data_IF_952280090443
#
_entry.id   IF_952280090443
#
_cell.length_a   1.000
_cell.length_b   1.000
_cell.length_c   1.000
_cell.angle_alpha   90.00
_cell.angle_beta   90.00
_cell.angle_gamma   90.00
#
_symmetry.space_group_name_H-M   'P 1'
#
loop_
_entity.id
_entity.type
_entity.pdbx_description
1 polymer ?
#
# COMPACT_ATOMS: atom_id res chain seq x y z
N UNK A 1 5.41 8.79 -39.29
CA UNK A 1 6.53 7.51 -38.71
C UNK A 1 5.94 7.34 -37.13
N UNK A 2 5.24 5.99 -36.93
CA UNK A 2 4.99 5.62 -35.39
C UNK A 2 6.24 6.00 -34.48
N UNK A 3 6.01 6.75 -33.79
CA UNK A 3 7.04 6.65 -32.71
C UNK A 3 7.09 5.19 -32.12
N UNK A 4 8.03 4.56 -32.35
CA UNK A 4 8.30 3.54 -31.62
C UNK A 4 8.59 3.79 -30.04
N UNK A 5 7.52 3.40 -29.22
CA UNK A 5 7.39 3.71 -27.99
C UNK A 5 8.42 3.52 -26.99
N UNK A 6 9.04 4.43 -26.32
CA UNK A 6 9.86 3.79 -25.32
C UNK A 6 9.60 2.55 -24.35
N UNK A 7 8.58 2.61 -24.07
CA UNK A 7 7.56 1.38 -23.32
C UNK A 7 7.77 -0.10 -24.23
N UNK A 8 7.56 0.22 -25.40
CA UNK A 8 7.60 -1.21 -26.04
C UNK A 8 8.89 -1.55 -26.66
N UNK A 9 10.19 -1.08 -25.85
CA UNK A 9 11.59 -1.45 -26.40
C UNK A 9 11.77 -1.98 -25.06
N UNK A 10 11.41 -1.33 -23.85
CA UNK A 10 11.93 -2.55 -22.57
C UNK A 10 11.31 -3.22 -22.57
N UNK A 11 9.85 -3.77 -23.16
CA UNK A 11 9.24 -4.84 -22.63
C UNK A 11 9.98 -6.03 -23.41
N UNK A 12 10.12 -5.75 -25.13
CA UNK A 12 11.07 -6.42 -25.42
C UNK A 12 12.49 -6.53 -25.18
N UNK A 13 13.10 -5.89 -24.03
CA UNK A 13 14.30 -6.23 -23.73
C UNK A 13 14.00 -7.44 -22.23
N UNK A 14 12.77 -7.17 -21.31
CA UNK A 14 12.40 -7.72 -20.24
C UNK A 14 11.89 -9.00 -20.86
N UNK A 15 11.71 -9.55 -21.76
CA UNK A 15 11.37 -10.69 -22.53
C UNK A 15 12.93 -11.43 -22.95
N UNK A 16 13.88 -10.66 -23.23
CA UNK A 16 15.08 -11.81 -23.42
C UNK A 16 15.62 -12.26 -22.03
N UNK A 17 15.58 -11.19 -20.92
CA UNK A 17 16.33 -11.84 -19.84
C UNK A 17 15.18 -12.09 -17.98
N UNK A 18 16.04 -13.19 -17.76
CA UNK A 18 15.11 -13.45 -16.63
C UNK A 18 15.41 -12.30 -15.32
N UNK A 19 16.93 -11.69 -15.06
CA UNK A 19 17.25 -10.51 -14.50
C UNK A 19 16.74 -9.43 -14.66
N UNK A 20 16.41 -8.95 -16.16
CA UNK A 20 15.29 -8.03 -16.17
C UNK A 20 14.03 -7.82 -16.17
N UNK A 21 13.74 -8.80 -16.30
CA UNK A 21 12.40 -8.71 -15.79
C UNK A 21 11.63 -8.44 -14.35
N UNK A 22 12.76 -9.64 -13.37
CA UNK A 22 12.61 -9.11 -12.22
C UNK A 22 13.09 -7.75 -11.79
N UNK A 23 14.29 -7.22 -12.11
CA UNK A 23 14.60 -5.64 -12.19
C UNK A 23 12.69 -4.58 -12.64
N UNK A 24 12.62 -4.87 -13.45
CA UNK A 24 11.25 -4.44 -14.14
C UNK A 24 9.83 -4.41 -13.03
N UNK A 25 9.53 -5.73 -12.20
CA UNK A 25 8.49 -6.21 -11.81
C UNK A 25 9.22 -5.44 -10.22
N UNK A 26 10.18 -5.63 -9.38
CA UNK A 26 11.06 -5.02 -8.82
C UNK A 26 10.44 -3.08 -9.07
N UNK A 27 11.06 -2.55 -9.41
CA UNK A 27 10.42 -0.75 -10.32
C UNK A 27 9.53 -0.88 -9.84
N UNK A 28 8.00 -1.56 -10.85
CA UNK A 28 6.75 -1.40 -10.86
C UNK A 28 6.24 -1.39 -9.40
N UNK A 29 6.33 -2.67 -8.71
CA UNK A 29 6.26 -2.45 -7.12
C UNK A 29 6.90 -1.70 -5.99
N UNK A 30 7.61 -1.34 -6.54
CA UNK A 30 7.97 0.41 -5.63
C UNK A 30 6.79 1.20 -6.25
N UNK A 31 7.44 1.49 -7.55
CA UNK A 31 6.42 2.94 -8.14
C UNK A 31 5.00 2.80 -7.80
N UNK A 32 4.59 1.70 -7.78
CA UNK A 32 2.74 1.36 -7.13
C UNK A 32 2.54 1.91 -6.13
N UNK A 33 3.51 1.56 -5.04
CA UNK A 33 4.03 1.62 -3.18
C UNK A 33 4.00 3.32 -3.18
N UNK A 34 5.37 3.86 -4.05
CA UNK A 34 5.42 5.57 -3.92
C UNK A 34 3.77 6.57 -4.70
N UNK A 35 3.18 5.69 -5.83
CA UNK A 35 2.04 6.16 -6.04
C UNK A 35 0.90 6.28 -5.15
N UNK A 36 0.78 5.61 -4.50
CA UNK A 36 -0.01 5.29 -3.28
C UNK A 36 0.32 6.26 -2.26
N UNK A 37 1.39 6.42 -1.74
CA UNK A 37 1.50 7.62 -0.79
C UNK A 37 1.51 9.03 -1.08
N UNK A 38 1.77 9.08 -2.33
CA UNK A 38 1.02 10.33 -3.46
C UNK A 38 -0.21 10.67 -3.16
N UNK A 39 -0.94 9.71 -3.76
CA UNK A 39 -2.26 10.17 -3.19
C UNK A 39 -3.04 10.49 -2.20
N UNK A 40 -2.09 9.23 -1.04
CA UNK A 40 -2.70 9.67 0.01
C UNK A 40 -2.57 10.91 0.47
N UNK A 41 -1.23 11.64 0.46
CA UNK A 41 -0.65 13.14 0.99
C UNK A 41 -1.69 13.90 -0.15
N UNK A 42 -1.84 13.34 -1.08
CA UNK A 42 -2.75 14.67 -1.60
C UNK A 42 -4.37 14.73 -1.29
N UNK A 43 -4.62 13.30 -1.03
CA UNK A 43 -6.03 13.14 -0.22
C UNK A 43 -6.22 13.97 1.23
N UNK A 44 -4.70 13.80 1.72
CA UNK A 44 -5.10 14.44 3.13
C UNK A 44 -4.66 16.35 2.69
N UNK A 45 -4.44 16.78 1.81
CA UNK A 45 -4.36 17.84 1.46
C UNK A 45 -2.57 19.00 2.14
N UNK A 46 -2.05 17.81 2.32
CA UNK A 46 -0.93 18.25 2.77
C UNK A 46 0.31 18.61 1.32
N UNK A 47 0.91 19.40 1.43
CA UNK A 47 2.33 19.68 0.45
C UNK A 47 3.47 18.48 0.71
N UNK A 48 4.25 18.65 -0.17
CA UNK A 48 5.78 18.04 -0.01
C UNK A 48 6.47 18.48 1.13
N UNK A 49 6.35 19.64 1.46
CA UNK A 49 7.24 20.31 2.94
C UNK A 49 6.33 19.28 4.58
N UNK A 50 5.12 20.24 4.27
CA UNK A 50 4.56 19.24 5.47
C UNK A 50 5.05 18.12 5.62
N UNK A 51 4.05 16.98 4.89
CA UNK A 51 4.89 15.67 4.24
C UNK A 51 5.80 15.55 4.89
N UNK A 52 7.17 15.97 4.29
CA UNK A 52 8.53 16.50 5.01
C UNK A 52 8.73 16.40 6.44
N UNK A 53 7.99 17.68 6.95
CA UNK A 53 8.37 17.73 8.73
C UNK A 53 7.58 17.00 9.56
N UNK A 54 6.76 16.12 8.87
CA UNK A 54 5.80 15.26 9.78
C UNK A 54 7.14 13.77 9.67
N UNK A 55 7.88 13.77 9.08
CA UNK A 55 8.60 12.30 8.63
C UNK A 55 10.22 12.84 9.27
N UNK A 56 10.28 13.92 9.47
CA UNK A 56 11.86 14.49 9.58
C UNK A 56 12.81 14.71 8.24
N UNK A 57 11.94 14.67 7.16
CA UNK A 57 12.67 15.17 5.81
C UNK A 57 12.75 16.44 5.02
N UNK A 58 13.22 16.31 4.23
CA UNK A 58 13.79 18.26 3.42
C UNK A 58 12.36 17.81 2.57
N UNK A 59 11.62 19.05 1.70
CA UNK A 59 10.90 18.85 0.60
C UNK A 59 11.35 18.25 -0.22
N UNK A 60 12.60 18.65 -0.47
CA UNK A 60 13.60 17.85 -1.46
C UNK A 60 13.17 16.86 -1.43
N UNK A 61 13.81 16.52 -0.52
CA UNK A 61 13.84 14.61 -0.74
C UNK A 61 12.38 13.89 -0.51
N UNK A 62 11.04 14.49 -0.41
CA UNK A 62 9.78 14.25 -0.79
C UNK A 62 9.94 14.28 -2.29
N UNK A 63 10.47 15.09 -2.93
CA UNK A 63 10.08 15.62 -4.22
C UNK A 63 10.81 14.01 -5.08
N UNK A 64 12.12 14.25 -4.37
CA UNK A 64 12.90 12.91 -5.35
C UNK A 64 12.09 11.41 -5.08
N UNK A 65 11.58 10.94 -4.26
CA UNK A 65 10.42 10.04 -3.84
C UNK A 65 10.01 10.10 -4.81
N UNK A 66 8.86 11.13 -4.45
CA UNK A 66 7.46 10.99 -5.46
C UNK A 66 7.85 11.18 -7.01
N UNK A 67 9.00 11.58 -7.60
CA UNK A 67 9.45 11.86 -9.11
C UNK A 67 10.07 10.24 -9.25
N UNK A 68 10.23 9.27 -8.25
CA UNK A 68 11.05 8.12 -8.60
C UNK A 68 12.02 8.70 -8.92
N UNK A 69 12.95 9.38 -8.49
CA UNK A 69 14.59 9.68 -8.80
C UNK A 69 15.65 9.14 -7.90
N UNK A 70 15.03 8.70 -6.62
CA UNK A 70 15.75 7.72 -5.54
C UNK A 70 14.78 6.65 -5.10
N UNK A 71 14.95 5.48 -5.01
CA UNK A 71 14.37 4.18 -4.33
C UNK A 71 14.55 4.91 -2.71
N UNK A 72 13.23 4.99 -2.24
CA UNK A 72 13.72 5.04 -0.51
C UNK A 72 14.03 4.09 0.20
N UNK A 73 14.55 4.30 1.32
CA UNK A 73 14.80 2.75 2.13
C UNK A 73 13.24 2.79 2.64
N UNK A 74 13.10 1.23 3.09
CA UNK A 74 12.30 0.51 3.95
C UNK A 74 12.09 1.81 4.89
N UNK A 75 12.43 2.09 5.91
CA UNK A 75 11.93 2.73 7.30
C UNK A 75 12.12 4.46 6.67
N UNK A 76 11.88 4.90 5.67
CA UNK A 76 11.33 5.96 4.86
C UNK A 76 10.22 5.43 4.27
N UNK A 77 9.77 4.37 4.16
CA UNK A 77 8.23 4.42 3.12
C UNK A 77 7.71 4.37 4.71
N UNK A 78 7.89 3.24 5.46
CA UNK A 78 7.07 2.86 6.86
C UNK A 78 7.10 4.47 7.61
N UNK A 79 7.66 5.76 7.41
CA UNK A 79 7.15 6.65 8.14
C UNK A 79 6.59 7.97 7.60
N UNK A 80 6.67 7.58 5.78
CA UNK A 80 5.67 8.04 5.14
C UNK A 80 4.13 7.54 5.28
N UNK A 81 4.13 6.31 5.46
CA UNK A 81 2.88 5.29 5.36
C UNK A 81 2.11 6.09 6.49
N UNK A 82 2.92 5.50 8.41
CA UNK A 82 2.49 6.26 9.06
C UNK A 82 1.98 8.04 9.10
N UNK A 83 2.71 8.62 8.89
CA UNK A 83 2.54 9.67 8.92
C UNK A 83 0.76 10.14 7.81
N UNK A 84 0.58 9.20 7.37
CA UNK A 84 -0.55 9.16 6.44
C UNK A 84 -1.27 8.51 6.37
N UNK A 85 -1.47 7.80 7.98
CA UNK A 85 -2.42 6.70 8.21
C UNK A 85 -2.99 5.59 7.71
N UNK A 86 -1.72 5.71 7.01
CA UNK A 86 -1.83 3.83 6.19
C UNK A 86 -1.61 3.17 6.68
N UNK A 87 -1.38 1.43 6.28
CA UNK A 87 -1.07 0.27 6.52
C UNK A 87 -0.21 -0.08 5.27
N UNK A 88 0.83 -1.10 5.89
CA UNK A 88 1.29 -1.86 4.86
C UNK A 88 0.88 -3.36 5.36
N UNK A 89 0.68 -4.17 4.44
CA UNK A 89 0.65 -5.81 4.37
C UNK A 89 1.48 -6.40 3.93
N UNK A 90 1.99 -7.62 4.70
CA UNK A 90 2.77 -8.62 3.72
C UNK A 90 1.39 -9.69 3.31
N UNK A 91 1.57 -10.33 2.46
CA UNK A 91 0.55 -11.04 1.67
C UNK A 91 1.13 -11.92 0.82
N UNK A 92 0.98 -13.39 0.81
CA UNK A 92 1.52 -14.13 0.15
C UNK A 92 1.02 -13.85 -1.34
N UNK A 93 2.02 -13.90 -2.15
CA UNK A 93 1.76 -13.32 -3.63
C UNK A 93 0.81 -14.55 -4.36
N UNK A 94 0.08 -15.91 -3.62
CA UNK A 94 -0.62 -16.82 -4.20
C UNK A 94 -1.62 -16.96 -3.01
N UNK A 95 -1.85 -15.97 -2.28
CA UNK A 95 -3.34 -15.65 -2.07
C UNK A 95 -4.09 -15.13 -2.91
N UNK A 96 -5.05 -16.03 -4.07
CA UNK A 96 -6.26 -15.48 -4.49
C UNK A 96 -6.89 -14.84 -3.50
N UNK A 97 -6.58 -13.09 -3.98
CA UNK A 97 -7.91 -12.50 -2.71
C UNK A 97 -9.09 -12.60 -3.73
N UNK A 98 -9.80 -13.52 -2.95
CA UNK A 98 -11.57 -13.38 -2.82
C UNK A 98 -11.91 -12.28 -2.12
N UNK A 99 -11.53 -11.00 -3.55
CA UNK A 99 -12.81 -9.84 -3.32
C UNK A 99 -13.96 -10.83 -4.44
N UNK A 100 -14.54 -11.82 -3.75
CA UNK A 100 -15.75 -12.29 -4.22
C UNK A 100 -16.43 -11.12 -4.04
N UNK A 101 -17.32 -10.78 -4.87
CA UNK A 101 -18.48 -9.74 -4.63
C UNK A 101 -19.36 -10.66 -3.54
N UNK A 102 -19.74 -11.93 -4.03
CA UNK A 102 -20.27 -12.84 -3.02
C UNK A 102 -19.72 -12.67 -1.48
N UNK A 103 -18.25 -12.20 -0.88
CA UNK A 103 -18.28 -11.69 0.27
C UNK A 103 -18.77 -10.50 1.06
N UNK A 104 -18.74 -9.39 -0.39
CA UNK A 104 -19.00 -8.45 0.12
C UNK A 104 -20.53 -8.40 -0.05
N UNK A 105 -21.21 -9.25 -0.72
CA UNK A 105 -23.02 -9.17 -0.31
C UNK A 105 -23.20 -10.16 0.87
N UNK A 106 -22.17 -10.94 1.20
CA UNK A 106 -22.48 -11.88 2.33
C UNK A 106 -22.56 -10.76 3.37
N UNK A 107 -21.21 -9.87 3.65
CA UNK A 107 -21.19 -9.01 4.59
C UNK A 107 -22.51 -8.13 4.94
N UNK A 108 -22.72 -7.37 3.70
CA UNK A 108 -23.94 -6.42 3.39
C UNK A 108 -25.27 -7.36 3.67
N UNK A 109 -25.85 -8.56 3.49
CA UNK A 109 -26.85 -8.92 4.04
C UNK A 109 -26.71 -9.59 5.52
N UNK A 110 -25.90 -9.79 6.09
CA UNK A 110 -25.17 -10.17 7.55
C UNK A 110 -25.05 -8.68 8.17
N UNK A 111 -24.92 -7.61 7.67
CA UNK A 111 -25.34 -6.17 8.63
C UNK A 111 -26.86 -5.90 8.47
N UNK A 112 -27.28 -6.17 7.32
CA UNK A 112 -28.58 -6.24 7.24
C UNK A 112 -29.32 -7.05 8.48
N UNK A 113 -29.35 -7.80 8.33
CA UNK A 113 -29.80 -8.84 9.46
C UNK A 113 -29.49 -8.53 11.28
N UNK A 114 -28.57 -8.25 11.61
CA UNK A 114 -28.19 -7.95 12.90
C UNK A 114 -28.56 -6.49 12.96
N UNK A 115 -28.14 -5.43 11.97
CA UNK A 115 -29.10 -4.48 12.63
C UNK A 115 -29.99 -4.21 13.05
N UNK A 116 -31.21 -5.54 12.55
CA UNK A 116 -33.06 -5.49 13.25
C UNK A 116 -32.84 -5.90 14.45
N UNK A 117 -31.68 -6.51 14.93
CA UNK A 117 -32.32 -7.47 16.05
C UNK A 117 -31.30 -6.96 17.33
N UNK A 118 -30.13 -6.35 17.35
CA UNK A 118 -29.10 -6.09 18.14
C UNK A 118 -27.58 -4.88 17.95
N UNK A 119 -28.61 -4.11 17.44
CA UNK A 119 -28.01 -2.63 17.09
C UNK A 119 -26.26 -2.39 16.73
N UNK A 120 -26.03 -4.15 16.11
CA UNK A 120 -24.10 -3.72 16.16
C UNK A 120 -24.01 -2.77 15.13
N UNK A 121 -22.57 -2.06 15.32
CA UNK A 121 -22.01 -1.26 14.46
C UNK A 121 -20.90 -2.10 13.65
N UNK A 122 -20.70 -1.40 11.98
CA UNK A 122 -20.02 -1.97 11.68
C UNK A 122 -18.47 -1.90 12.23
N UNK A 123 -18.19 -1.49 12.77
CA UNK A 123 -16.91 -0.86 13.95
C UNK A 123 -17.10 -2.49 15.04
N UNK A 124 -18.10 -3.17 15.49
CA UNK A 124 -17.89 -4.44 16.20
C UNK A 124 -17.34 -5.24 15.83
N UNK A 125 -17.71 -5.47 14.73
CA UNK A 125 -17.05 -7.20 13.71
C UNK A 125 -15.19 -7.14 13.59
N UNK A 126 -15.01 -8.39 14.30
CA UNK A 126 -13.77 -8.47 14.59
C UNK A 126 -13.42 -9.65 13.27
N UNK A 127 -12.86 -9.20 12.18
CA UNK A 127 -12.82 -10.01 11.13
C UNK A 127 -11.11 -11.65 11.25
N UNK A 128 -11.40 -12.64 12.53
CA UNK A 128 -10.76 -13.58 12.61
C UNK A 128 -10.04 -13.95 11.42
N UNK A 129 -9.62 -13.66 10.87
CA UNK A 129 -8.37 -14.56 9.59
C UNK A 129 -7.57 -15.76 10.53
N UNK A 130 -8.01 -16.79 10.37
CA UNK A 130 -7.12 -17.97 10.86
C UNK A 130 -5.99 -17.62 10.59
N UNK A 131 -4.59 -17.84 11.57
CA UNK A 131 -4.81 -18.81 12.61
C UNK A 131 -3.71 -18.04 13.60
N UNK A 132 -4.24 -18.98 14.94
CA UNK A 132 -3.57 -18.36 16.27
C UNK A 132 -3.59 -16.99 16.56
N UNK A 133 -3.77 -17.33 18.32
CA UNK A 133 -3.81 -16.45 19.35
C UNK A 133 -2.71 -16.22 19.40
N UNK A 134 -2.10 -14.50 19.17
CA UNK A 134 -1.03 -13.67 20.12
C UNK A 134 -1.53 -12.68 20.97
N UNK A 135 -1.10 -12.86 22.90
CA UNK A 135 -1.79 -12.01 23.77
C UNK A 135 -1.65 -10.60 22.76
N UNK A 136 -2.06 -9.56 23.40
CA UNK A 136 -1.51 -8.39 23.23
C UNK A 136 -0.13 -8.19 23.69
N UNK A 137 1.00 -8.27 23.08
CA UNK A 137 2.01 -7.30 23.50
C UNK A 137 2.02 -6.15 22.79
N UNK A 138 1.35 -5.44 23.85
CA UNK A 138 1.82 -3.61 24.03
C UNK A 138 3.41 -3.72 23.73
N UNK A 139 3.50 -3.01 22.17
CA UNK A 139 4.71 -2.55 21.76
C UNK A 139 4.83 -1.16 22.45
N UNK A 140 5.74 -1.02 23.43
CA UNK A 140 6.62 -0.02 24.17
C UNK A 140 7.68 -0.15 22.94
N UNK A 141 8.16 0.95 22.43
CA UNK A 141 9.27 1.06 21.70
C UNK A 141 10.19 1.62 23.06
N UNK A 142 11.25 0.27 22.62
CA UNK A 142 12.37 0.89 23.28
C UNK A 142 13.27 1.13 21.90
N UNK A 143 13.89 2.48 22.29
CA UNK A 143 15.29 3.14 21.47
C UNK A 143 15.12 2.78 20.39
#
# INVERSE_FOLDING_TARGET
MKKKNALTFFEKLEEKSELLKKWGDDYRLEKKIIQNIIEARNKKGLTQKELGDLVGLNQSAIARIEAQAHSPRLNTIIKLVDALDLKIEIIDKNVEFFENKFYQNFLEEFYKFNSKENNLKKEDIYVYKGEEKNEIQTYRYSC
#
